data_IF_752843881416
#
_entry.id   IF_752843881416
#
_cell.length_a   1.000
_cell.length_b   1.000
_cell.length_c   1.000
_cell.angle_alpha   90.00
_cell.angle_beta   90.00
_cell.angle_gamma   90.00
#
_symmetry.space_group_name_H-M   'P 1'
#
loop_
_entity.id
_entity.type
_entity.pdbx_description
1 polymer ?
#
# COMPACT_ATOMS: atom_id res chain seq x y z
N UNK A 1 19.10 -52.54 -39.07
CA UNK A 1 20.24 -52.03 -39.99
C UNK A 1 20.69 -50.81 -39.92
N UNK A 2 21.60 -50.95 -39.37
CA UNK A 2 22.63 -49.33 -39.68
C UNK A 2 21.91 -48.48 -39.02
N UNK A 3 22.93 -48.30 -37.69
CA UNK A 3 23.26 -47.17 -36.85
C UNK A 3 24.26 -46.32 -37.99
N UNK A 4 23.95 -44.48 -37.27
CA UNK A 4 25.98 -43.76 -37.07
C UNK A 4 24.58 -42.49 -37.42
N UNK A 5 25.41 -41.24 -37.22
CA UNK A 5 26.23 -40.46 -36.23
C UNK A 5 26.66 -39.33 -35.97
N UNK A 6 26.42 -38.70 -34.69
CA UNK A 6 27.75 -38.44 -34.10
C UNK A 6 28.20 -36.60 -34.07
N UNK A 7 28.34 -35.95 -33.11
CA UNK A 7 29.33 -34.89 -33.26
C UNK A 7 28.83 -33.71 -32.67
N UNK A 8 29.24 -32.57 -32.47
CA UNK A 8 30.49 -32.62 -31.24
C UNK A 8 30.05 -31.26 -30.59
N UNK A 9 30.98 -31.34 -29.47
CA UNK A 9 31.27 -30.54 -28.58
C UNK A 9 32.74 -29.52 -29.14
N UNK A 10 32.26 -28.30 -28.61
CA UNK A 10 33.64 -27.68 -28.73
C UNK A 10 33.27 -27.02 -27.34
N UNK A 11 34.46 -26.88 -26.23
CA UNK A 11 34.12 -26.21 -25.26
C UNK A 11 35.76 -25.71 -25.70
N UNK A 12 35.98 -24.51 -25.68
CA UNK A 12 37.77 -23.46 -25.50
C UNK A 12 37.61 -23.00 -24.46
N UNK A 13 38.92 -23.37 -23.60
CA UNK A 13 39.54 -22.52 -22.73
C UNK A 13 40.30 -21.21 -22.50
N UNK A 14 40.33 -20.62 -21.63
CA UNK A 14 41.13 -19.77 -21.07
C UNK A 14 42.51 -19.73 -21.01
N UNK A 15 43.33 -18.29 -21.57
CA UNK A 15 44.66 -18.28 -21.16
C UNK A 15 44.74 -16.96 -20.97
N UNK A 16 45.53 -16.65 -19.82
CA UNK A 16 46.34 -15.60 -18.87
C UNK A 16 47.35 -15.35 -20.12
N UNK A 17 47.78 -14.16 -20.38
CA UNK A 17 49.14 -13.39 -20.27
C UNK A 17 48.77 -11.88 -20.29
N UNK A 18 49.39 -10.74 -19.79
CA UNK A 18 50.60 -10.66 -19.18
C UNK A 18 51.01 -9.18 -18.67
N UNK A 19 51.23 -8.65 -17.97
CA UNK A 19 51.76 -7.43 -17.10
C UNK A 19 52.50 -6.32 -18.39
N UNK A 20 52.10 -5.59 -18.28
CA UNK A 20 52.35 -4.35 -18.63
C UNK A 20 52.13 -2.58 -18.26
N UNK A 21 52.67 -1.96 -17.19
CA UNK A 21 52.30 -0.95 -16.79
C UNK A 21 52.84 0.24 -17.94
N UNK A 22 51.78 1.78 -18.14
CA UNK A 22 51.92 2.34 -18.77
C UNK A 22 50.87 3.71 -17.74
N UNK A 23 51.70 4.48 -17.31
CA UNK A 23 51.23 5.64 -16.73
C UNK A 23 49.82 5.82 -17.51
N UNK A 24 48.65 5.98 -16.56
CA UNK A 24 47.70 7.01 -17.14
C UNK A 24 47.35 7.73 -16.03
N UNK A 25 47.47 8.90 -16.37
CA UNK A 25 46.73 9.91 -15.65
C UNK A 25 45.29 10.13 -15.54
N UNK A 26 45.28 9.69 -14.24
CA UNK A 26 43.51 9.15 -14.27
C UNK A 26 42.91 10.84 -13.78
N UNK A 27 41.93 11.14 -14.46
CA UNK A 27 41.54 12.46 -13.53
C UNK A 27 41.08 12.51 -12.31
N UNK A 28 41.37 13.22 -11.51
CA UNK A 28 40.49 13.48 -10.12
C UNK A 28 39.27 13.33 -10.41
N UNK A 29 38.68 11.15 -9.98
CA UNK A 29 37.49 11.13 -9.71
C UNK A 29 36.83 11.63 -8.70
N UNK A 30 36.75 12.45 -8.46
CA UNK A 30 35.70 12.87 -7.16
C UNK A 30 34.86 11.73 -6.53
N UNK A 31 35.08 10.88 -5.62
CA UNK A 31 34.81 10.04 -5.15
C UNK A 31 33.50 11.15 -4.31
N UNK A 32 32.68 10.74 -5.17
CA UNK A 32 31.27 10.93 -4.53
C UNK A 32 30.70 10.42 -3.21
N UNK A 33 30.66 10.95 -2.49
CA UNK A 33 30.19 10.43 -0.63
C UNK A 33 28.65 9.81 -0.95
N UNK A 34 28.68 8.61 -0.71
CA UNK A 34 27.41 7.35 -0.71
C UNK A 34 26.29 8.31 -0.32
N UNK A 35 25.66 8.46 -1.37
CA UNK A 35 24.08 9.57 -1.55
C UNK A 35 23.49 8.73 -0.08
N UNK A 36 23.51 9.84 0.73
CA UNK A 36 22.85 9.51 2.17
C UNK A 36 21.19 9.45 1.64
N UNK A 37 20.86 8.18 2.23
CA UNK A 37 19.09 7.69 1.93
C UNK A 37 18.50 9.14 1.78
N UNK A 38 17.94 9.35 0.35
CA UNK A 38 16.81 10.41 0.33
C UNK A 38 16.05 10.30 1.04
N UNK A 39 15.78 11.41 2.08
CA UNK A 39 14.96 11.61 2.67
C UNK A 39 13.78 12.33 1.62
N UNK A 40 13.32 11.60 1.35
CA UNK A 40 11.60 11.80 0.59
C UNK A 40 10.93 12.54 1.71
N UNK A 41 11.25 13.82 1.96
CA UNK A 41 10.45 14.72 3.14
C UNK A 41 10.05 15.52 1.83
N UNK A 42 8.80 14.89 0.92
CA UNK A 42 7.32 16.06 0.84
C UNK A 42 6.71 14.95 0.02
N UNK A 43 5.15 14.61 0.40
CA UNK A 43 4.12 14.31 -0.38
C UNK A 43 4.07 15.45 -1.96
N UNK A 44 4.25 14.76 -3.03
CA UNK A 44 4.14 15.52 -3.94
C UNK A 44 3.08 16.11 -4.11
N UNK A 45 2.85 17.60 -4.11
CA UNK A 45 1.61 18.06 -4.78
C UNK A 45 0.99 17.46 -5.67
N UNK A 46 -0.21 17.13 -5.57
CA UNK A 46 -1.24 16.01 -6.37
C UNK A 46 -0.77 14.65 -6.70
N UNK A 47 -1.17 13.83 -5.32
CA UNK A 47 -1.02 12.69 -5.44
C UNK A 47 -2.13 11.70 -6.33
N UNK A 48 -1.47 11.07 -7.56
CA UNK A 48 -2.32 10.23 -8.42
C UNK A 48 -3.19 9.48 -7.55
N UNK A 49 -4.25 8.64 -8.64
CA UNK A 49 -4.72 7.27 -7.94
C UNK A 49 -3.58 6.22 -7.42
N UNK A 50 -2.60 6.28 -8.71
CA UNK A 50 -1.87 5.42 -8.81
C UNK A 50 -0.70 5.46 -7.37
N UNK A 51 -0.35 6.80 -7.29
CA UNK A 51 -0.08 6.94 -5.95
C UNK A 51 -0.69 6.25 -4.63
N UNK A 52 -1.99 6.69 -4.68
CA UNK A 52 -2.83 6.22 -3.75
C UNK A 52 -2.81 4.82 -3.30
N UNK A 53 -3.41 4.22 -4.48
CA UNK A 53 -3.20 2.68 -4.69
C UNK A 53 -1.79 1.99 -3.75
N UNK A 54 -0.49 2.71 -4.78
CA UNK A 54 0.52 1.73 -4.29
C UNK A 54 1.28 2.25 -3.04
N UNK A 55 0.81 3.32 -2.42
CA UNK A 55 0.89 4.16 -0.58
C UNK A 55 0.10 2.54 0.12
N UNK A 56 -1.02 2.14 -0.64
CA UNK A 56 -2.09 1.21 0.51
C UNK A 56 -1.16 -0.37 -0.24
N UNK A 57 -0.64 -0.95 -1.26
CA UNK A 57 -0.17 -1.54 -1.51
C UNK A 57 1.18 -1.69 -0.61
N UNK A 58 1.78 -0.61 -0.57
CA UNK A 58 3.12 -0.73 0.72
C UNK A 58 3.21 -0.95 1.56
N UNK A 59 1.60 -0.52 2.11
CA UNK A 59 1.16 -0.50 3.87
C UNK A 59 0.97 -2.32 3.86
N UNK A 60 0.08 -3.18 2.83
CA UNK A 60 0.24 -4.59 2.72
C UNK A 60 1.44 -4.93 2.92
N UNK A 61 2.19 -5.19 1.73
CA UNK A 61 3.32 -5.29 1.70
C UNK A 61 4.09 -5.83 2.77
N UNK A 62 4.13 -4.48 3.84
CA UNK A 62 5.47 -4.80 4.79
C UNK A 62 4.23 -5.39 6.32
N UNK A 63 3.32 -5.75 5.79
CA UNK A 63 2.47 -6.52 6.56
C UNK A 63 1.93 -5.79 8.06
N UNK A 64 1.71 -4.82 7.47
CA UNK A 64 1.31 -3.68 9.13
C UNK A 64 0.35 -4.46 9.80
N UNK A 65 0.46 -4.13 11.39
CA UNK A 65 -0.22 -4.91 12.26
C UNK A 65 -1.34 -3.64 12.53
N UNK A 66 -2.25 -4.45 12.68
CA UNK A 66 -3.46 -3.68 13.45
C UNK A 66 -3.70 -2.95 14.38
N UNK A 67 -3.40 -1.43 14.53
CA UNK A 67 -3.38 -0.89 15.66
C UNK A 67 -4.30 0.85 15.50
N UNK A 68 -5.40 0.67 16.72
CA UNK A 68 -6.08 2.00 16.71
C UNK A 68 -5.20 3.14 17.58
N UNK A 69 -3.69 3.31 17.71
CA UNK A 69 -3.13 4.11 18.04
C UNK A 69 -1.52 4.22 16.96
N UNK A 70 -0.93 5.10 16.91
CA UNK A 70 0.71 5.24 16.71
C UNK A 70 1.65 3.97 17.41
N UNK A 71 2.68 3.70 16.28
CA UNK A 71 3.65 3.04 16.70
C UNK A 71 4.03 3.46 18.31
N UNK A 72 4.76 2.69 18.46
CA UNK A 72 5.31 2.37 20.51
C UNK A 72 3.97 2.90 21.16
N UNK A 73 3.14 3.40 21.11
CA UNK A 73 1.84 3.27 21.85
C UNK A 73 1.00 2.20 22.10
N UNK A 74 0.46 2.04 23.58
CA UNK A 74 -0.09 1.79 24.55
C UNK A 74 -2.02 1.32 23.81
N UNK A 75 -2.01 0.21 22.81
CA UNK A 75 -3.16 0.26 21.91
C UNK A 75 -4.34 -0.80 23.32
N UNK A 76 -5.02 0.36 24.40
CA UNK A 76 -6.37 -0.11 25.05
C UNK A 76 -7.24 -0.97 24.44
N UNK A 77 -7.55 -0.88 23.22
CA UNK A 77 -8.10 -1.78 22.27
C UNK A 77 -7.98 -3.10 22.20
N UNK A 78 -6.87 -3.37 21.80
CA UNK A 78 -6.12 -4.46 20.94
C UNK A 78 -5.40 -4.83 22.08
N UNK A 79 -5.16 -4.49 23.22
CA UNK A 79 -4.63 -4.90 24.76
C UNK A 79 -2.54 -5.49 24.53
N UNK A 80 -2.36 -4.47 23.56
CA UNK A 80 -1.09 -4.80 23.20
C UNK A 80 -0.39 -2.97 22.81
N UNK A 81 1.05 -3.74 23.26
CA UNK A 81 1.69 -2.09 22.59
C UNK A 81 2.00 -2.24 20.97
N UNK A 82 1.49 -1.41 20.57
CA UNK A 82 1.90 -1.13 19.15
C UNK A 82 3.25 -1.22 18.31
N UNK A 83 3.84 -1.73 18.29
CA UNK A 83 4.97 -2.57 18.24
C UNK A 83 5.22 -2.26 16.46
N UNK A 84 6.00 -2.08 15.53
CA UNK A 84 6.21 -2.27 14.30
C UNK A 84 7.82 -2.40 14.46
N UNK A 85 8.25 -3.74 13.72
CA UNK A 85 9.50 -3.40 13.27
C UNK A 85 10.43 -4.06 11.93
N UNK A 86 11.12 -4.34 11.52
CA UNK A 86 12.02 -4.11 10.10
C UNK A 86 11.01 -3.22 9.09
N UNK A 87 10.93 -3.32 8.24
CA UNK A 87 10.05 -3.01 6.99
C UNK A 87 8.97 -1.90 7.50
N UNK A 88 8.22 -2.36 8.29
CA UNK A 88 7.32 -2.02 8.72
C UNK A 88 7.42 -0.51 10.20
N UNK A 89 8.51 -0.62 10.69
CA UNK A 89 9.33 0.81 11.38
C UNK A 89 9.99 1.82 10.71
N UNK A 90 8.69 2.77 9.99
CA UNK A 90 9.81 4.17 8.93
C UNK A 90 8.96 5.23 9.74
N UNK A 91 9.57 6.01 9.37
CA UNK A 91 9.26 7.87 10.21
C UNK A 91 8.02 7.95 9.38
N UNK A 92 7.79 7.89 7.78
CA UNK A 92 7.03 7.84 7.16
C UNK A 92 5.00 7.68 7.95
N UNK A 93 5.38 6.60 8.24
CA UNK A 93 4.00 5.95 8.68
C UNK A 93 3.75 5.72 10.34
N UNK A 94 4.70 5.81 11.17
CA UNK A 94 5.01 5.25 12.55
C UNK A 94 3.97 6.35 13.43
N UNK A 95 3.63 7.73 12.75
CA UNK A 95 2.93 8.73 13.26
C UNK A 95 1.53 8.37 12.71
N UNK A 96 0.86 7.72 12.07
CA UNK A 96 -0.17 6.81 11.83
C UNK A 96 -0.74 6.18 12.64
N UNK A 97 -2.32 6.03 13.09
CA UNK A 97 -2.49 4.63 13.61
C UNK A 97 -3.01 3.49 12.44
N UNK A 98 -2.27 2.23 12.56
CA UNK A 98 -2.51 1.20 11.54
C UNK A 98 -3.76 0.20 12.14
N UNK A 99 -5.13 1.50 12.09
CA UNK A 99 -6.35 0.61 11.84
C UNK A 99 -6.91 1.22 10.41
N UNK A 100 -8.27 0.58 10.19
CA UNK A 100 -9.12 1.18 9.20
C UNK A 100 -8.83 2.05 8.27
N UNK A 101 -8.83 3.65 9.35
CA UNK A 101 -8.94 4.91 8.62
C UNK A 101 -8.13 5.27 8.29
N UNK A 102 -6.63 5.15 9.10
CA UNK A 102 -4.61 4.98 9.31
C UNK A 102 -4.39 4.86 7.91
N UNK A 103 -4.83 2.89 7.65
CA UNK A 103 -4.67 2.89 6.39
C UNK A 103 -5.11 3.98 4.84
N UNK A 104 -6.54 3.82 5.25
CA UNK A 104 -6.93 5.10 4.01
C UNK A 104 -6.17 6.34 4.69
N UNK A 105 -6.23 6.99 5.23
CA UNK A 105 -5.21 8.22 5.82
C UNK A 105 -4.15 8.31 5.00
N UNK A 106 -3.16 7.60 5.20
CA UNK A 106 -1.92 6.98 4.82
C UNK A 106 -1.66 7.46 3.39
N UNK A 107 -2.93 6.28 2.67
CA UNK A 107 -2.73 6.03 1.43
C UNK A 107 -3.36 7.80 0.69
N UNK A 108 -4.09 8.31 1.07
CA UNK A 108 -4.75 9.54 0.54
C UNK A 108 -3.17 10.53 1.05
N UNK A 109 -2.45 10.40 1.73
CA UNK A 109 -1.66 11.84 1.94
C UNK A 109 -1.99 12.31 3.12
N UNK A 110 -3.14 12.45 3.64
CA UNK A 110 -3.74 12.98 4.92
C UNK A 110 -2.67 12.99 6.29
N UNK A 111 -2.05 14.09 6.16
CA UNK A 111 -1.53 14.61 8.00
C UNK A 111 -1.40 13.53 8.59
N UNK A 112 -0.96 13.13 9.47
CA UNK A 112 -0.68 12.27 10.48
C UNK A 112 -1.61 13.23 11.91
N UNK A 113 -1.92 12.45 12.58
CA UNK A 113 -2.54 11.16 12.84
C UNK A 113 -3.61 10.36 11.57
N UNK A 114 -4.18 10.75 10.75
CA UNK A 114 -4.81 10.80 9.89
C UNK A 114 -6.41 10.76 9.91
N UNK A 115 -7.30 11.08 9.47
CA UNK A 115 -8.78 11.15 9.24
C UNK A 115 -9.07 9.93 9.94
N UNK A 116 -10.42 9.85 10.99
CA UNK A 116 -11.28 8.99 11.18
C UNK A 116 -12.39 8.57 10.54
N UNK A 117 -12.66 7.27 10.77
CA UNK A 117 -13.83 6.48 9.62
C UNK A 117 -15.18 7.70 9.19
N UNK A 118 -15.42 8.22 10.71
CA UNK A 118 -16.32 8.90 10.71
C UNK A 118 -16.02 10.57 9.86
N UNK A 119 -14.93 11.16 9.88
CA UNK A 119 -14.40 12.14 9.11
C UNK A 119 -14.13 11.92 7.36
N UNK A 120 -14.08 10.57 7.29
CA UNK A 120 -13.64 10.30 5.63
C UNK A 120 -15.12 9.87 5.50
N UNK A 121 -16.12 9.13 5.82
CA UNK A 121 -17.54 9.00 5.60
C UNK A 121 -18.64 10.36 5.65
N UNK A 122 -18.35 11.47 6.71
CA UNK A 122 -19.13 12.61 6.80
C UNK A 122 -18.59 13.61 6.20
N UNK A 123 -17.65 14.00 6.09
CA UNK A 123 -16.94 15.24 5.43
C UNK A 123 -16.73 15.63 4.34
N UNK A 124 -17.79 16.13 3.68
CA UNK A 124 -17.88 16.41 2.53
C UNK A 124 -17.53 17.49 1.65
N UNK A 125 -16.31 18.13 2.56
CA UNK A 125 -15.77 19.13 2.15
C UNK A 125 -14.37 18.59 1.62
N UNK A 126 -13.92 17.64 2.58
CA UNK A 126 -12.63 16.76 1.71
C UNK A 126 -13.27 15.69 1.17
N UNK A 127 -14.26 15.26 1.65
CA UNK A 127 -14.43 13.76 0.74
C UNK A 127 -16.00 14.16 -0.76
N UNK A 128 -16.36 13.01 -1.65
CA UNK A 128 -17.43 12.91 -1.59
C UNK A 128 -17.45 11.42 -2.07
N UNK A 129 -18.94 11.01 -2.12
CA UNK A 129 -19.75 9.90 -2.31
C UNK A 129 -19.50 9.47 -3.87
N UNK A 130 -19.58 8.46 -4.43
CA UNK A 130 -19.61 8.04 -5.20
C UNK A 130 -20.21 6.78 -5.95
N UNK A 131 -20.97 6.28 -6.71
CA UNK A 131 -21.79 5.23 -6.95
C UNK A 131 -20.68 4.29 -7.30
N UNK A 132 -20.86 2.91 -7.01
CA UNK A 132 -19.89 1.89 -7.20
C UNK A 132 -19.34 1.70 -8.75
N UNK A 133 -20.19 1.82 -9.61
CA UNK A 133 -20.44 1.93 -10.74
C UNK A 133 -19.35 2.91 -11.62
N UNK A 134 -18.87 4.33 -10.64
CA UNK A 134 -17.93 5.18 -10.85
C UNK A 134 -16.80 5.29 -9.91
N UNK A 135 -16.36 4.33 -9.59
CA UNK A 135 -15.54 3.85 -8.22
C UNK A 135 -14.82 3.47 -9.05
N UNK A 136 -13.37 4.79 -8.87
CA UNK A 136 -12.35 4.50 -9.23
C UNK A 136 -10.51 3.74 -8.21
N UNK A 137 -9.86 3.18 -8.53
CA UNK A 137 -8.69 2.67 -8.10
C UNK A 137 -7.91 4.00 -7.13
N UNK A 138 -8.03 3.72 -5.90
CA UNK A 138 -7.82 4.92 -4.73
C UNK A 138 -9.09 5.43 -4.05
N UNK A 139 -10.00 4.87 -4.23
CA UNK A 139 -11.21 5.19 -3.81
C UNK A 139 -11.62 4.62 -2.61
N UNK A 140 -12.28 4.70 -1.68
CA UNK A 140 -12.40 4.40 -0.37
C UNK A 140 -13.59 3.42 0.06
N UNK A 141 -14.06 2.44 0.44
CA UNK A 141 -15.17 1.65 0.38
C UNK A 141 -15.30 2.05 2.22
N UNK A 142 -16.55 2.84 2.21
CA UNK A 142 -16.59 3.23 4.09
C UNK A 142 -18.15 3.06 4.61
N UNK A 143 -18.11 2.53 5.52
CA UNK A 143 -19.39 2.04 6.36
C UNK A 143 -19.37 2.69 7.79
N UNK A 144 -20.25 3.59 8.20
CA UNK A 144 -20.51 4.46 9.47
C UNK A 144 -21.74 4.60 10.04
N UNK A 145 -22.20 4.15 11.40
CA UNK A 145 -23.38 4.11 11.65
C UNK A 145 -23.44 5.24 13.20
N UNK A 146 -22.43 5.93 13.23
CA UNK A 146 -22.10 6.77 14.18
C UNK A 146 -21.19 6.70 15.45
N UNK A 147 -21.35 5.00 15.79
CA UNK A 147 -20.66 4.60 17.19
C UNK A 147 -19.82 3.55 16.59
N UNK A 148 -19.95 2.63 15.39
CA UNK A 148 -18.93 1.94 14.56
C UNK A 148 -18.39 2.26 13.01
N UNK A 149 -17.30 2.22 12.47
CA UNK A 149 -17.13 2.13 11.20
C UNK A 149 -16.15 1.33 10.51
N UNK A 150 -16.12 1.37 9.36
CA UNK A 150 -14.97 0.29 8.71
C UNK A 150 -14.73 1.22 7.26
N UNK A 151 -13.43 1.16 6.73
CA UNK A 151 -13.39 2.28 5.81
C UNK A 151 -11.35 0.36 5.47
N UNK A 152 -12.02 0.92 4.12
CA UNK A 152 -11.35 -0.19 2.82
C UNK A 152 -11.10 0.92 1.66
N UNK A 153 -9.48 0.53 1.20
CA UNK A 153 -9.02 1.09 -0.14
C UNK A 153 -9.49 0.33 -1.47
N UNK A 154 -9.87 0.76 -2.41
CA UNK A 154 -10.50 -0.16 -3.51
C UNK A 154 -9.56 0.08 -4.58
N UNK A 155 -8.92 -1.24 -5.11
CA UNK A 155 -7.99 -1.53 -5.55
C UNK A 155 -8.44 -1.72 -7.02
N UNK A 156 -9.74 -2.46 -7.43
CA UNK A 156 -10.46 -2.73 -8.61
C UNK A 156 -11.25 -3.71 -8.67
N UNK A 157 -12.33 -3.43 -9.71
CA UNK A 157 -13.00 -4.66 -9.88
C UNK A 157 -12.29 -6.28 -10.48
N UNK A 158 -12.54 -7.51 -10.56
CA UNK A 158 -12.48 -8.96 -10.78
C UNK A 158 -13.32 -9.11 -11.73
N UNK A 159 -13.06 -9.65 -12.63
CA UNK A 159 -13.71 -10.40 -13.94
C UNK A 159 -14.82 -10.60 -13.03
N UNK A 160 -14.98 -11.73 -11.79
CA UNK A 160 -15.98 -12.00 -11.22
C UNK A 160 -17.29 -11.47 -10.76
N UNK A 161 -16.88 -10.19 -11.00
CA UNK A 161 -17.66 -8.96 -10.11
C UNK A 161 -17.19 -8.81 -8.67
N UNK A 162 -16.29 -9.36 -8.21
CA UNK A 162 -15.63 -9.17 -6.53
C UNK A 162 -15.01 -7.92 -6.75
N UNK A 163 -14.65 -6.73 -5.45
CA UNK A 163 -14.36 -5.93 -5.32
C UNK A 163 -12.19 -6.41 -4.70
N UNK A 164 -11.20 -5.96 -5.65
CA UNK A 164 -9.60 -6.09 -4.71
C UNK A 164 -9.50 -4.89 -3.82
N UNK A 165 -9.43 -4.93 -2.60
CA UNK A 165 -9.37 -3.86 -1.35
C UNK A 165 -8.26 -4.36 -0.75
N UNK A 166 -7.24 -3.14 -0.41
CA UNK A 166 -6.77 -3.45 0.99
C UNK A 166 -7.43 -2.98 2.20
N UNK A 167 -7.03 -3.76 3.36
CA UNK A 167 -7.44 -3.38 4.61
C UNK A 167 -6.91 -3.70 5.76
N UNK A 168 -7.33 -2.73 6.88
CA UNK A 168 -7.15 -3.48 8.34
C UNK A 168 -8.31 -3.76 8.83
N UNK A 169 -8.30 -4.89 9.38
CA UNK A 169 -9.42 -5.48 10.18
C UNK A 169 -9.76 -5.23 11.18
N UNK A 170 -9.06 -5.76 12.31
CA UNK A 170 -8.96 -6.21 13.76
C UNK A 170 -7.63 -6.39 13.89
N UNK A 171 -7.40 -6.15 15.17
CA UNK A 171 -6.32 -6.95 16.37
C UNK A 171 -5.86 -7.69 15.90
N UNK A 172 -4.65 -8.00 16.22
CA UNK A 172 -4.20 -9.27 15.88
C UNK A 172 -4.15 -10.10 14.36
N UNK A 173 -4.48 -8.92 12.99
CA UNK A 173 -4.24 -8.80 12.03
C UNK A 173 -3.24 -8.28 11.68
N UNK A 174 -2.99 -8.67 10.39
CA UNK A 174 -2.27 -7.91 9.51
C UNK A 174 -2.82 -7.17 8.08
N UNK A 175 -3.33 -6.35 7.79
CA UNK A 175 -3.18 -5.45 6.57
C UNK A 175 -3.48 -6.69 5.80
N UNK A 176 -4.09 -6.66 4.66
CA UNK A 176 -4.66 -7.19 3.73
C UNK A 176 -5.00 -7.23 2.25
N UNK A 177 -4.58 -7.52 1.63
CA UNK A 177 -4.73 -7.37 -0.05
C UNK A 177 -5.96 -8.56 -0.43
N UNK A 178 -7.22 -8.19 -0.20
CA UNK A 178 -8.45 -8.96 -0.55
C UNK A 178 -9.65 -9.23 -1.44
N UNK A 179 -10.33 -9.82 -1.45
CA UNK A 179 -11.18 -9.75 -3.13
C UNK A 179 -12.71 -10.13 -2.02
N UNK A 180 -13.01 -9.06 -1.71
CA UNK A 180 -14.48 -9.03 -1.45
C UNK A 180 -16.03 -9.32 -2.40
N UNK A 181 -16.92 -9.94 -2.31
CA UNK A 181 -17.52 -9.89 -3.42
C UNK A 181 -18.90 -9.17 -2.63
N UNK A 182 -18.92 -8.18 -3.29
CA UNK A 182 -20.27 -7.16 -3.09
C UNK A 182 -21.52 -7.55 -3.60
N UNK A 183 -22.48 -7.34 -3.15
CA UNK A 183 -23.93 -6.88 -3.06
C UNK A 183 -24.30 -5.63 -3.64
N UNK A 184 -24.20 -5.49 -5.00
CA UNK A 184 -23.94 -3.96 -5.82
C UNK A 184 -25.44 -3.47 -5.51
N UNK A 185 -26.03 -2.82 -5.02
CA UNK A 185 -27.24 -1.67 -4.66
C UNK A 185 -27.46 -0.66 -5.80
N UNK A 186 -28.86 -0.69 -6.11
CA UNK A 186 -29.53 0.59 -7.21
C UNK A 186 -28.70 1.65 -6.64
N UNK A 187 -28.88 1.92 -5.73
CA UNK A 187 -28.51 3.37 -5.12
C UNK A 187 -27.02 3.31 -5.02
N UNK A 188 -26.04 2.69 -5.58
CA UNK A 188 -24.78 3.03 -5.84
C UNK A 188 -23.98 2.33 -4.70
N UNK A 189 -24.66 1.91 -3.67
CA UNK A 189 -23.84 1.56 -2.53
C UNK A 189 -22.92 -0.10 -2.47
N UNK A 190 -22.60 -0.64 -1.41
CA UNK A 190 -21.98 -2.13 -1.70
C UNK A 190 -22.45 -2.35 -0.25
N UNK A 191 -23.25 -3.79 -0.54
CA UNK A 191 -23.45 -4.32 0.92
C UNK A 191 -22.15 -5.64 1.16
N UNK A 192 -21.26 -5.83 1.69
CA UNK A 192 -20.75 -6.98 2.28
C UNK A 192 -21.85 -8.10 2.58
N UNK A 193 -21.69 -9.40 2.42
CA UNK A 193 -22.67 -10.18 2.90
C UNK A 193 -21.92 -10.71 4.17
N UNK A 194 -20.57 -10.97 4.81
CA UNK A 194 -20.08 -11.70 5.94
C UNK A 194 -19.99 -10.88 7.26
N UNK A 195 -20.36 -9.17 6.78
CA UNK A 195 -21.04 -8.84 8.28
C UNK A 195 -22.49 -7.81 8.11
N UNK A 196 -23.01 -8.04 6.85
CA UNK A 196 -24.07 -7.58 6.63
C UNK A 196 -24.53 -6.44 6.44
N UNK A 197 -23.34 -5.26 6.47
CA UNK A 197 -23.07 -3.95 6.49
C UNK A 197 -23.84 -3.38 5.15
N UNK A 198 -24.23 -2.07 4.99
CA UNK A 198 -24.03 -1.73 3.45
C UNK A 198 -22.52 -0.13 4.28
N UNK A 199 -21.78 0.02 2.56
CA UNK A 199 -20.88 0.66 2.86
C UNK A 199 -21.27 1.33 1.54
N UNK A 200 -20.71 2.90 1.45
CA UNK A 200 -20.54 3.75 0.49
C UNK A 200 -19.38 4.07 -0.05
N UNK A 201 -18.80 3.91 -0.93
CA UNK A 201 -18.04 4.50 -1.98
C UNK A 201 -17.69 5.87 -1.82
N UNK A 202 -16.25 6.37 -1.42
CA UNK A 202 -16.03 7.44 -1.29
C UNK A 202 -14.42 8.16 -2.00
N UNK A 203 -14.68 9.30 -2.38
CA UNK A 203 -13.76 9.68 -2.88
C UNK A 203 -12.84 11.15 -2.48
N UNK A 204 -11.55 11.21 -2.29
CA UNK A 204 -11.15 12.57 -2.05
C UNK A 204 -10.82 12.99 -2.77
N UNK A 205 -11.79 14.34 -2.75
CA UNK A 205 -11.65 15.61 -3.69
C UNK A 205 -10.35 15.85 -4.38
N UNK A 206 -9.25 16.29 -3.66
CA UNK A 206 -7.86 16.60 -3.58
C UNK A 206 -7.04 15.64 -2.98
N UNK A 207 -6.58 15.08 -4.53
CA UNK A 207 -5.27 14.31 -3.92
C UNK A 207 -3.66 15.27 -4.22
#
# INVERSE_FOLDING_TARGET
>A
MFMKNAGLLAVASLSLFGCGGSDMDLPDGDYAPAQAAEEIASIPQGLTRGDVDYRAWQWVNVGMLYCQVPNNQWDSFCGYTCSRTGAANTTQWNPYRSDCSGLVSWAWGVAAPGWNTNTIYNDTTQTQRVGYWDMQMGDAITTHNGTTGHTMIFHGWNADGSARVFQELKCGLRAQDVNIPFVKNADGSLRWVADGRTYWPVRKKVL
#
